data_IF_163128422929
#
_entry.id   IF_163128422929
#
_cell.length_a   1.000
_cell.length_b   1.000
_cell.length_c   1.000
_cell.angle_alpha   90.00
_cell.angle_beta   90.00
_cell.angle_gamma   90.00
#
_symmetry.space_group_name_H-M   'P 1'
#
loop_
_entity.id
_entity.type
_entity.pdbx_description
1 polymer ?
#
# COMPACT_ATOMS: atom_id res chain seq x y z
N UNK A 1 26.65 -7.65 -14.79
CA UNK A 1 25.06 -7.80 -14.92
C UNK A 1 24.40 -6.45 -14.33
N UNK A 2 23.78 -6.02 -14.84
CA UNK A 2 22.84 -4.85 -14.36
C UNK A 2 22.13 -5.57 -13.12
N UNK A 3 21.78 -4.78 -11.87
CA UNK A 3 21.74 -5.46 -10.74
C UNK A 3 20.05 -5.01 -10.98
N UNK A 4 18.85 -6.53 -10.24
CA UNK A 4 17.45 -6.27 -10.89
C UNK A 4 17.38 -5.46 -9.82
N UNK A 5 16.26 -4.34 -10.40
CA UNK A 5 15.20 -3.32 -9.65
C UNK A 5 14.64 -4.49 -8.64
N UNK A 6 14.26 -3.78 -7.09
CA UNK A 6 13.83 -3.94 -6.38
C UNK A 6 12.05 -3.45 -6.74
N UNK A 7 11.06 -4.14 -6.41
CA UNK A 7 10.21 -3.96 -6.81
C UNK A 7 9.48 -2.88 -7.88
N UNK A 8 9.55 -3.42 -9.39
CA UNK A 8 9.27 -3.07 -10.49
C UNK A 8 8.35 -2.48 -11.02
N UNK A 9 7.24 -2.64 -10.06
CA UNK A 9 5.77 -2.06 -10.39
C UNK A 9 5.63 -1.17 -9.21
N UNK A 10 6.54 -0.63 -8.43
CA UNK A 10 6.28 0.04 -7.09
C UNK A 10 5.77 1.45 -7.17
N UNK A 11 6.44 2.13 -8.41
CA UNK A 11 6.16 3.25 -8.66
C UNK A 11 4.32 3.42 -9.81
N UNK A 12 3.55 4.47 -9.27
CA UNK A 12 2.54 4.50 -9.68
C UNK A 12 1.29 3.27 -9.19
N UNK A 13 1.81 2.37 -8.54
CA UNK A 13 1.04 1.50 -8.03
C UNK A 13 -0.03 2.14 -6.73
N UNK A 14 -1.13 1.51 -7.02
CA UNK A 14 -2.55 1.76 -5.98
C UNK A 14 -2.70 0.83 -5.09
N UNK A 15 -2.87 2.05 -3.84
CA UNK A 15 -3.37 0.91 -2.99
C UNK A 15 -4.51 1.46 -1.64
N UNK A 16 -4.72 0.80 -0.86
CA UNK A 16 -6.32 1.08 0.40
C UNK A 16 -5.63 0.31 1.28
N UNK A 17 -5.20 1.81 2.41
CA UNK A 17 -5.02 1.31 3.29
C UNK A 17 -6.37 0.45 4.18
N UNK A 18 -6.25 -0.38 5.11
CA UNK A 18 -7.16 -1.17 6.02
C UNK A 18 -7.92 -0.01 7.41
N UNK A 19 -6.88 0.61 8.11
CA UNK A 19 -7.00 1.54 8.66
C UNK A 19 -6.69 3.15 8.44
N UNK A 20 -7.81 4.22 8.46
CA UNK A 20 -7.85 5.71 8.00
C UNK A 20 -6.47 5.72 8.60
N UNK A 21 -5.41 6.41 7.48
CA UNK A 21 -4.52 7.03 7.20
C UNK A 21 -4.49 8.61 7.53
N UNK A 22 -4.40 9.66 8.64
CA UNK A 22 -4.47 10.76 8.39
C UNK A 22 -5.87 11.08 7.53
N UNK A 23 -6.67 10.27 8.08
CA UNK A 23 -8.54 10.45 7.32
C UNK A 23 -8.80 9.84 6.46
N UNK A 24 -7.86 9.32 5.30
CA UNK A 24 -7.52 9.15 4.21
C UNK A 24 -7.53 7.12 4.32
N UNK A 25 -8.00 6.94 3.35
CA UNK A 25 -7.52 5.24 2.67
C UNK A 25 -6.89 5.20 1.29
N UNK A 26 -7.16 5.56 0.34
CA UNK A 26 -6.53 5.78 -0.98
C UNK A 26 -5.32 6.27 -1.09
N UNK A 27 -4.59 5.54 -1.84
CA UNK A 27 -3.20 6.15 -1.84
C UNK A 27 -2.70 5.62 -3.37
N UNK A 28 -1.67 6.50 -3.77
CA UNK A 28 -1.04 6.44 -5.33
C UNK A 28 0.99 6.72 -4.85
N UNK A 29 1.51 5.51 -5.24
CA UNK A 29 2.58 5.68 -4.73
C UNK A 29 3.57 6.57 -6.21
N UNK A 30 4.11 7.82 -5.63
CA UNK A 30 4.72 8.65 -6.43
C UNK A 30 5.76 8.86 -6.66
N UNK A 31 6.82 8.00 -5.68
CA UNK A 31 8.00 8.43 -5.75
C UNK A 31 8.60 7.11 -5.11
N UNK A 32 9.66 6.85 -5.37
CA UNK A 32 10.63 5.55 -4.79
C UNK A 32 11.92 6.40 -4.13
N UNK A 33 12.55 5.67 -3.54
CA UNK A 33 13.84 6.38 -2.81
C UNK A 33 14.73 5.21 -2.09
N UNK A 34 15.74 4.95 -3.11
CA UNK A 34 16.55 3.60 -2.49
C UNK A 34 17.56 4.15 -1.40
N UNK A 35 18.08 3.50 -0.11
CA UNK A 35 18.25 3.79 0.90
C UNK A 35 19.15 2.43 1.18
N UNK A 36 20.69 2.15 0.63
CA UNK A 36 21.09 1.16 1.37
C UNK A 36 20.21 0.02 0.74
N UNK A 37 19.80 -1.19 1.53
CA UNK A 37 19.24 -2.44 1.33
C UNK A 37 17.75 -2.30 1.33
N UNK A 38 17.61 -1.11 1.59
CA UNK A 38 15.79 -0.14 1.75
C UNK A 38 15.21 0.33 0.83
N UNK A 39 13.74 -0.11 0.12
CA UNK A 39 13.09 0.87 -0.55
C UNK A 39 12.51 1.45 0.16
N UNK A 40 11.87 2.76 -0.06
CA UNK A 40 11.05 3.68 0.26
C UNK A 40 10.41 4.25 -0.73
N UNK A 41 8.79 3.98 -0.22
CA UNK A 41 7.67 4.43 -1.75
C UNK A 41 7.16 5.90 -0.81
N UNK A 42 7.03 6.88 -1.68
CA UNK A 42 6.20 8.06 -1.11
C UNK A 42 4.64 7.85 -1.52
N UNK A 43 3.83 8.16 -0.74
CA UNK A 43 2.49 7.66 -0.91
C UNK A 43 1.62 8.82 -0.81
N UNK A 44 0.77 9.66 -2.10
CA UNK A 44 0.45 10.48 -1.56
C UNK A 44 -1.69 10.27 -1.93
N UNK A 45 -2.66 11.08 -0.88
CA UNK A 45 -3.51 10.65 -0.89
C UNK A 45 -4.27 10.72 -2.54
N UNK A 46 -4.76 10.13 -3.07
CA UNK A 46 -6.17 10.10 -4.31
C UNK A 46 -6.48 11.14 -4.18
N UNK A 47 -7.13 11.50 -3.33
CA UNK A 47 -8.54 12.93 -2.92
C UNK A 47 -7.86 13.82 -2.39
N UNK A 48 -6.35 14.22 -2.18
CA UNK A 48 -5.87 15.35 -1.29
C UNK A 48 -4.13 14.85 -1.26
N UNK A 49 -3.45 15.99 -2.39
CA UNK A 49 -2.66 15.75 -2.86
C UNK A 49 -1.58 16.38 -2.05
N UNK A 50 -1.75 17.25 -0.80
CA UNK A 50 -1.47 17.31 0.55
C UNK A 50 -1.20 16.43 1.53
N UNK A 51 -1.74 15.83 1.34
CA UNK A 51 -1.54 14.29 2.69
C UNK A 51 -0.57 13.63 1.52
N UNK A 52 0.78 13.52 2.10
CA UNK A 52 2.04 12.92 1.53
C UNK A 52 2.85 12.41 2.60
N UNK A 53 3.40 10.83 2.53
CA UNK A 53 4.08 10.66 3.70
C UNK A 53 4.82 9.38 2.77
N UNK A 54 6.07 8.90 3.61
CA UNK A 54 7.17 7.82 3.11
C UNK A 54 7.11 6.60 3.92
N UNK A 55 7.00 5.64 3.56
CA UNK A 55 7.11 4.30 3.94
C UNK A 55 8.36 3.26 3.29
N UNK A 56 8.64 2.64 4.29
CA UNK A 56 9.25 0.99 4.08
C UNK A 56 8.20 0.61 2.93
N UNK A 57 8.71 0.23 1.83
CA UNK A 57 7.93 -0.61 0.67
C UNK A 57 7.66 -2.14 1.03
N UNK A 58 8.16 -2.38 2.42
CA UNK A 58 7.94 -3.80 2.54
C UNK A 58 7.01 -3.95 3.32
N UNK A 59 6.46 -2.57 4.11
CA UNK A 59 4.80 -2.34 4.30
C UNK A 59 4.08 -2.46 3.97
N UNK A 60 4.20 -2.13 2.38
CA UNK A 60 3.00 -2.77 1.46
C UNK A 60 2.77 -4.24 1.15
N UNK A 61 3.51 -5.14 1.86
CA UNK A 61 3.00 -6.15 1.57
C UNK A 61 2.47 -6.91 2.57
N UNK A 62 2.26 -6.28 3.76
CA UNK A 62 1.16 -6.65 4.87
C UNK A 62 -0.63 -6.46 4.72
N UNK A 63 -0.84 -7.18 4.46
CA UNK A 63 -2.17 -7.49 3.91
C UNK A 63 -3.53 -6.70 5.48
N UNK A 64 -2.74 -6.65 6.47
CA UNK A 64 -3.47 -6.29 7.64
C UNK A 64 -3.49 -4.70 7.85
N UNK A 65 -2.22 -4.27 6.63
CA UNK A 65 -2.18 -2.75 6.38
C UNK A 65 -2.38 -1.90 5.15
N UNK A 66 -2.02 -2.76 4.65
CA UNK A 66 -2.72 -2.45 3.00
C UNK A 66 -3.16 -3.18 2.09
N UNK A 67 -4.07 -2.74 1.01
CA UNK A 67 -4.19 -3.88 0.04
C UNK A 67 -4.35 -3.15 -1.66
N UNK A 68 -3.73 -4.13 -2.07
CA UNK A 68 -3.26 -3.42 -3.93
C UNK A 68 -4.28 -3.28 -4.48
N UNK A 69 -4.58 -2.24 -5.12
CA UNK A 69 -5.43 -1.39 -5.93
C UNK A 69 -6.01 -0.35 -4.81
N UNK A 70 -7.19 0.09 -5.96
CA UNK A 70 -8.68 0.72 -5.04
C UNK A 70 -9.75 0.01 -4.39
N UNK A 71 -9.48 0.05 -3.03
CA UNK A 71 -10.91 -0.69 -2.98
C UNK A 71 -12.36 -0.05 -2.62
N UNK A 72 -13.36 -0.30 -3.38
CA UNK A 72 -14.67 0.08 -3.30
C UNK A 72 -14.75 0.09 -1.70
N UNK A 73 -15.99 0.48 -1.02
CA UNK A 73 -16.81 0.52 0.02
C UNK A 73 -17.51 -0.71 0.47
N UNK A 74 -18.11 -1.41 -0.33
CA UNK A 74 -18.50 -2.66 -0.52
C UNK A 74 -17.35 -3.71 -0.10
N UNK A 75 -16.01 -3.68 -1.57
CA UNK A 75 -14.52 -4.60 -0.84
C UNK A 75 -14.25 -4.18 0.56
N UNK A 76 -13.99 -3.28 1.10
CA UNK A 76 -13.68 -2.66 2.59
C UNK A 76 -14.60 -2.99 3.55
N UNK A 77 -16.20 -3.53 3.69
CA UNK A 77 -16.39 -3.60 4.80
C UNK A 77 -16.48 -5.25 5.04
N UNK A 78 -15.95 -5.75 3.48
CA UNK A 78 -16.58 -7.57 3.81
C UNK A 78 -15.17 -8.08 4.62
N UNK A 79 -15.44 -9.56 5.70
CA UNK A 79 -14.60 -9.51 6.45
C UNK A 79 -13.71 -10.17 5.83
N UNK A 80 -12.10 -9.89 6.30
CA UNK A 80 -11.16 -11.15 5.49
C UNK A 80 -11.58 -12.44 5.43
N UNK A 81 -11.71 -12.74 4.29
CA UNK A 81 -12.17 -14.58 3.87
C UNK A 81 -11.11 -15.30 4.57
N UNK A 82 -9.93 -15.23 5.23
CA UNK A 82 -8.89 -15.85 6.09
C UNK A 82 -9.47 -16.27 7.20
N UNK A 83 -10.19 -15.71 8.08
CA UNK A 83 -10.89 -15.80 9.42
C UNK A 83 -11.87 -16.84 9.22
N UNK A 84 -12.72 -17.38 8.16
CA UNK A 84 -12.97 -18.47 8.15
C UNK A 84 -12.75 -19.67 8.25
N UNK A 85 -11.53 -19.80 8.05
CA UNK A 85 -11.12 -21.74 7.93
C UNK A 85 -10.90 -22.52 9.18
N UNK A 86 -11.24 -21.47 10.46
CA UNK A 86 -11.28 -21.88 11.79
C UNK A 86 -12.59 -22.22 12.84
N UNK A 87 -13.51 -22.74 11.98
CA UNK A 87 -14.60 -23.09 13.02
C UNK A 87 -15.14 -24.66 12.16
N UNK A 88 -14.13 -25.66 11.65
CA UNK A 88 -14.44 -27.16 11.63
C UNK A 88 -14.10 -28.06 12.35
#
# INVERSE_FOLDING_TARGET
MPKKQKYPHLLGSKWTAKQKTWGWRHFQVVNRQNRGQWVFAELVASCDPTVRFWINAKQLQDANLWQSGWQTLTEMNQPDSADEIIVN
#
